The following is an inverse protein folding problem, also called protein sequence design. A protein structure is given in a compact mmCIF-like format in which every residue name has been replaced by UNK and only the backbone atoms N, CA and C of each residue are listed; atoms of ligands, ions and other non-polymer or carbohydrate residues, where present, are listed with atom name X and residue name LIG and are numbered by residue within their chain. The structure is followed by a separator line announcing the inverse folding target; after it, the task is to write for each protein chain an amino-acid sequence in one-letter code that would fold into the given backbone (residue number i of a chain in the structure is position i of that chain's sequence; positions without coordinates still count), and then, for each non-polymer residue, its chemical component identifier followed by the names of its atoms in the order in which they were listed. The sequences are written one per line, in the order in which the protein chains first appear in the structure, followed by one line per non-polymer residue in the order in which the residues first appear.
data_IF_850519295461
#
_entry.id   IF_850519295461
#
_cell.length_a   1.000
_cell.length_b   1.000
_cell.length_c   1.000
_cell.angle_alpha   90.00
_cell.angle_beta   90.00
_cell.angle_gamma   90.00
#
_symmetry.space_group_name_H-M   'P 1'
#
loop_
_entity.id
_entity.type
_entity.pdbx_description
1 polymer ?
#
# COMPACT_ATOMS: atom_id res chain seq x y z
N UNK A 1 -16.62 31.23 -9.04
CA UNK A 1 -15.07 31.56 -8.10
C UNK A 1 -14.48 31.44 -6.66
N UNK A 2 -14.34 30.16 -6.22
CA UNK A 2 -14.49 29.90 -4.93
C UNK A 2 -13.14 30.12 -4.09
N UNK A 3 -13.38 31.30 -2.99
CA UNK A 3 -12.47 32.06 -2.67
C UNK A 3 -12.98 31.53 -0.99
N UNK A 4 -11.72 30.49 -0.89
CA UNK A 4 -11.48 29.81 0.83
C UNK A 4 -12.14 28.68 0.99
N UNK A 5 -12.72 27.80 0.29
CA UNK A 5 -13.31 26.43 0.14
C UNK A 5 -14.57 26.74 0.63
N UNK A 6 -15.52 27.43 1.14
CA UNK A 6 -16.80 27.80 0.77
C UNK A 6 -17.00 28.04 -0.44
N UNK A 7 -17.76 26.92 -1.27
CA UNK A 7 -18.65 27.06 -2.18
C UNK A 7 -20.35 27.00 -1.67
N UNK A 8 -21.18 27.49 -2.94
CA UNK A 8 -22.24 28.07 -2.15
C UNK A 8 -23.41 26.85 -1.68
N UNK A 9 -22.59 25.61 -1.60
CA UNK A 9 -23.68 24.59 -1.14
C UNK A 9 -22.94 24.24 0.72
N UNK A 10 -22.12 24.74 1.11
CA UNK A 10 -21.30 24.42 2.07
C UNK A 10 -19.83 24.25 2.20
N UNK A 11 -19.28 23.94 3.58
CA UNK A 11 -17.42 23.92 3.31
C UNK A 11 -17.38 22.43 2.61
N UNK A 12 -16.36 22.66 1.45
CA UNK A 12 -16.15 21.59 0.88
C UNK A 12 -15.15 20.19 1.26
N UNK A 13 -15.85 19.09 0.68
CA UNK A 13 -15.28 17.70 1.21
C UNK A 13 -14.34 17.07 0.35
N UNK A 14 -13.58 18.06 0.05
CA UNK A 14 -11.86 17.32 -0.97
C UNK A 14 -12.16 15.99 -0.79
N UNK A 15 -11.86 15.42 -0.03
CA UNK A 15 -12.03 13.76 0.23
C UNK A 15 -13.16 12.64 -0.27
N UNK A 16 -14.04 13.39 -0.39
CA UNK A 16 -15.46 12.75 -1.47
C UNK A 16 -14.96 13.38 -2.88
N UNK A 17 -14.83 14.75 -3.06
CA UNK A 17 -14.16 15.00 -4.31
C UNK A 17 -13.68 14.29 -5.46
N UNK A 18 -11.73 14.15 -4.55
CA UNK A 18 -10.99 13.16 -5.24
C UNK A 18 -11.83 11.67 -5.16
N UNK A 19 -12.65 11.34 -4.27
CA UNK A 19 -12.68 9.47 -4.97
C UNK A 19 -13.26 9.62 -6.02
N UNK A 20 -12.78 8.34 -6.77
CA UNK A 20 -12.87 7.61 -7.71
C UNK A 20 -14.86 7.61 -7.55
N UNK A 21 -15.48 7.66 -8.51
CA UNK A 21 -17.19 7.39 -8.54
C UNK A 21 -17.33 5.87 -9.15
N UNK A 22 -16.48 5.04 -9.26
CA UNK A 22 -16.54 3.88 -9.69
C UNK A 22 -16.52 2.92 -8.31
N UNK A 23 -15.34 3.53 -7.30
CA UNK A 23 -14.67 3.09 -6.00
C UNK A 23 -15.99 3.26 -5.23
N UNK A 24 -16.92 1.93 -4.40
CA UNK A 24 -17.39 1.67 -3.39
C UNK A 24 -17.20 0.73 -2.07
N UNK A 25 -16.92 1.56 -0.89
CA UNK A 25 -16.49 0.86 0.03
C UNK A 25 -17.54 -0.07 0.13
N UNK A 26 -17.27 -1.47 0.69
CA UNK A 26 -17.85 -2.39 1.32
C UNK A 26 -18.40 -2.54 2.35
N UNK A 27 -19.44 -2.33 2.93
CA UNK A 27 -20.32 -2.19 4.27
C UNK A 27 -20.90 -3.76 4.90
N UNK A 28 -20.92 -4.42 3.91
CA UNK A 28 -20.82 -5.99 4.01
C UNK A 28 -19.43 -6.43 4.27
N UNK A 29 -19.97 -8.41 4.80
CA UNK A 29 -18.67 -9.10 4.77
C UNK A 29 -19.08 -10.17 3.15
N UNK A 30 -20.40 -9.67 2.39
CA UNK A 30 -20.17 -10.38 1.62
C UNK A 30 -19.43 -10.03 0.22
N UNK A 31 -19.92 -8.27 0.54
CA UNK A 31 -19.91 -7.30 -0.83
C UNK A 31 -17.80 -7.64 -0.73
N UNK A 32 -17.17 -7.86 0.49
CA UNK A 32 -15.77 -7.92 0.75
C UNK A 32 -15.44 -9.65 0.33
N UNK A 33 -16.21 -10.33 0.59
CA UNK A 33 -15.82 -11.72 -0.11
C UNK A 33 -15.64 -11.87 -2.00
N UNK A 34 -16.85 -11.18 -2.67
CA UNK A 34 -16.85 -10.66 -4.00
C UNK A 34 -15.87 -9.44 -4.39
N UNK A 35 -15.21 -9.29 -3.61
CA UNK A 35 -14.27 -8.03 -3.71
C UNK A 35 -13.02 -8.63 -3.57
N UNK A 36 -12.47 -9.50 -2.88
CA UNK A 36 -11.39 -10.71 -2.64
C UNK A 36 -11.34 -11.38 -4.11
N UNK A 37 -12.63 -11.85 -4.31
CA UNK A 37 -12.82 -12.80 -5.35
C UNK A 37 -11.81 -11.82 -6.73
N UNK A 38 -12.49 -10.67 -7.13
CA UNK A 38 -12.38 -10.33 -7.82
C UNK A 38 -10.96 -9.73 -8.40
N UNK A 39 -10.29 -9.77 -7.07
CA UNK A 39 -8.62 -9.22 -6.96
C UNK A 39 -7.95 -10.21 -7.15
N UNK A 40 -8.58 -11.73 -6.80
CA UNK A 40 -7.72 -12.67 -6.91
C UNK A 40 -6.99 -13.64 -5.58
N UNK A 41 -7.19 -12.17 -4.56
CA UNK A 41 -6.35 -12.22 -3.49
C UNK A 41 -6.99 -13.70 -2.58
N UNK A 42 -6.35 -14.18 -2.29
CA UNK A 42 -6.72 -15.52 -0.99
C UNK A 42 -7.31 -14.72 -0.04
N UNK A 43 -8.73 -15.21 0.51
CA UNK A 43 -8.97 -14.94 1.65
C UNK A 43 -8.67 -15.75 2.84
N UNK A 44 -7.39 -15.17 3.28
CA UNK A 44 -6.59 -16.20 4.50
C UNK A 44 -8.11 -16.06 5.17
N UNK A 45 -8.58 -16.87 5.71
CA UNK A 45 -9.38 -17.42 7.50
C UNK A 45 -8.71 -17.41 8.08
N UNK A 46 -7.04 -17.88 7.86
CA UNK A 46 -6.47 -18.43 8.78
C UNK A 46 -5.94 -16.88 10.30
N UNK A 47 -6.04 -16.03 9.18
CA UNK A 47 -5.48 -14.54 9.97
C UNK A 47 -7.09 -14.01 11.04
N UNK A 48 -8.42 -15.10 10.45
CA UNK A 48 -9.56 -14.85 11.34
C UNK A 48 -9.70 -15.06 13.02
N UNK A 49 -8.61 -14.84 13.69
CA UNK A 49 -8.78 -15.28 15.16
C UNK A 49 -9.51 -13.83 15.84
N UNK A 50 -10.20 -13.02 15.15
CA UNK A 50 -10.94 -12.25 15.09
C UNK A 50 -11.65 -11.59 14.13
N UNK A 51 -11.77 -12.10 13.10
CA UNK A 51 -12.37 -11.98 11.35
C UNK A 51 -12.44 -10.42 10.87
N UNK A 52 -11.16 -9.94 10.76
CA UNK A 52 -10.83 -8.18 10.35
C UNK A 52 -10.26 -8.58 9.17
N UNK A 53 -10.93 -8.20 7.70
CA UNK A 53 -10.42 -8.40 6.55
C UNK A 53 -10.33 -6.99 5.56
N UNK A 54 -9.35 -5.86 7.07
CA UNK A 54 -8.82 -4.95 6.13
C UNK A 54 -9.95 -3.90 5.93
N UNK A 55 -11.25 -4.19 6.35
CA UNK A 55 -12.48 -3.31 5.83
C UNK A 55 -13.34 -3.03 7.20
N UNK A 56 -13.62 -1.81 7.90
CA UNK A 56 -14.04 -0.83 8.76
C UNK A 56 -15.75 -0.98 9.06
N UNK A 57 -16.24 -1.55 7.52
CA UNK A 57 -17.70 -1.43 7.21
C UNK A 57 -18.60 0.08 8.10
N UNK A 58 -17.93 0.92 8.02
CA UNK A 58 -18.61 2.16 8.63
C UNK A 58 -18.41 2.33 10.60
N UNK A 59 -17.77 0.99 11.18
CA UNK A 59 -17.48 1.16 12.65
C UNK A 59 -16.30 1.49 13.00
N UNK A 60 -16.12 2.61 13.42
CA UNK A 60 -14.85 3.48 13.95
C UNK A 60 -14.11 2.56 14.92
N UNK A 61 -14.56 1.80 15.75
CA UNK A 61 -14.51 0.86 16.89
C UNK A 61 -13.15 -0.43 16.31
N UNK A 62 -14.18 -0.87 15.23
CA UNK A 62 -13.20 -1.80 14.14
C UNK A 62 -11.90 -1.46 13.42
N UNK A 63 -12.21 0.39 13.15
CA UNK A 63 -10.86 0.51 12.53
C UNK A 63 -9.82 0.79 13.39
N UNK A 64 -10.35 1.22 14.60
CA UNK A 64 -9.33 1.22 15.93
C UNK A 64 -8.60 -0.65 15.92
N UNK A 65 -9.45 -1.43 16.21
CA UNK A 65 -9.03 -2.76 16.30
C UNK A 65 -7.64 -2.83 14.90
N UNK A 66 -8.32 -2.54 13.65
CA UNK A 66 -7.19 -3.03 12.81
C UNK A 66 -5.72 -2.15 12.98
N UNK A 67 -6.23 -0.94 13.50
CA UNK A 67 -4.78 -0.10 13.22
C UNK A 67 -4.17 -1.00 14.32
N UNK A 68 -4.54 -0.92 15.68
CA UNK A 68 -4.04 -2.01 16.60
C UNK A 68 -2.81 -3.68 16.46
N UNK A 69 -3.77 -3.93 15.61
CA UNK A 69 -3.34 -5.24 14.78
C UNK A 69 -2.28 -4.66 13.63
N UNK A 70 -2.43 -3.70 12.75
CA UNK A 70 -1.20 -2.93 11.61
C UNK A 70 -2.23 -4.23 10.57
N UNK A 71 -3.23 -4.43 10.72
CA UNK A 71 -4.21 -5.06 9.42
C UNK A 71 -4.15 -3.94 8.66
N UNK A 72 -3.66 -3.99 7.31
CA UNK A 72 -3.47 -3.00 6.30
C UNK A 72 -5.35 -3.18 5.55
N UNK A 73 -5.10 -2.11 4.70
CA UNK A 73 -6.33 -2.47 3.97
C UNK A 73 -5.97 -2.94 2.48
N UNK A 74 -6.68 -4.18 1.79
CA UNK A 74 -5.92 -4.51 0.62
C UNK A 74 -6.08 -3.79 -0.32
N UNK A 75 -7.14 -2.56 -0.76
CA UNK A 75 -6.90 -1.79 -1.64
C UNK A 75 -6.14 -0.75 -1.40
N UNK A 76 -5.23 -0.56 -2.38
CA UNK A 76 -4.62 0.98 -2.22
C UNK A 76 -5.17 2.29 -2.18
N UNK A 77 -4.47 3.49 -2.43
CA UNK A 77 -5.01 4.73 -2.77
C UNK A 77 -5.16 4.85 -4.25
N UNK A 78 -4.45 4.29 -5.01
CA UNK A 78 -4.52 4.57 -6.67
C UNK A 78 -5.78 3.87 -7.18
N UNK A 79 -6.09 2.67 -6.08
CA UNK A 79 -7.53 2.38 -6.54
C UNK A 79 -8.87 3.10 -5.93
N UNK A 80 -8.32 3.67 -5.02
CA UNK A 80 -9.78 4.71 -4.48
C UNK A 80 -9.85 6.24 -4.80
N UNK A 81 -8.98 7.01 -4.87
CA UNK A 81 -8.46 7.97 -5.35
C UNK A 81 -8.68 8.89 -7.02
N UNK A 82 -9.25 9.18 -7.37
CA UNK A 82 -8.42 10.01 -8.89
C UNK A 82 -7.51 10.81 -8.59
N UNK A 83 -7.16 11.60 -7.50
CA UNK A 83 -5.93 12.69 -7.24
C UNK A 83 -4.76 11.79 -5.92
N UNK A 84 -3.72 11.79 -5.70
CA UNK A 84 -2.90 11.90 -4.10
C UNK A 84 -3.93 12.78 -3.53
N UNK A 85 -4.19 12.44 -2.12
CA UNK A 85 -4.69 13.25 -1.40
C UNK A 85 -3.90 14.10 -0.63
N UNK A 86 -2.83 13.45 -0.37
CA UNK A 86 -1.60 14.33 0.74
C UNK A 86 -0.30 14.10 -0.22
N UNK A 87 0.62 14.57 0.27
CA UNK A 87 1.71 14.48 -0.31
C UNK A 87 2.96 13.01 -0.19
N UNK A 88 2.55 12.75 0.93
CA UNK A 88 2.96 11.57 1.12
C UNK A 88 2.55 10.30 -0.30
N UNK A 89 1.66 10.65 -0.70
CA UNK A 89 1.12 9.84 -1.77
C UNK A 89 1.62 9.81 -3.28
N UNK A 90 2.06 11.17 -3.87
CA UNK A 90 2.65 11.67 -4.55
C UNK A 90 3.66 10.63 -5.21
N UNK A 91 4.83 10.27 -4.68
CA UNK A 91 6.05 9.78 -4.59
C UNK A 91 5.81 8.20 -5.08
N UNK A 92 4.82 7.62 -4.41
CA UNK A 92 4.19 6.33 -5.12
C UNK A 92 2.91 5.88 -5.79
N UNK A 93 2.23 6.87 -6.13
CA UNK A 93 1.19 7.17 -7.34
C UNK A 93 1.49 6.52 -8.58
N UNK A 94 2.29 7.47 -9.17
CA UNK A 94 2.72 6.39 -10.52
C UNK A 94 2.90 5.37 -10.54
N UNK A 95 3.55 4.58 -10.02
CA UNK A 95 3.67 3.43 -9.65
C UNK A 95 2.99 2.46 -10.31
N UNK A 96 1.61 2.95 -10.04
CA UNK A 96 0.66 1.79 -11.23
C UNK A 96 0.08 2.37 -12.06
N UNK A 97 0.46 3.82 -12.61
CA UNK A 97 -0.35 3.74 -14.45
C UNK A 97 -0.09 3.10 -15.22
N UNK A 98 -1.29 2.75 -15.69
CA UNK A 98 -1.61 1.63 -16.74
C UNK A 98 -1.02 2.25 -17.75
N UNK A 99 -1.08 3.99 -18.47
CA UNK A 99 -0.44 4.36 -19.41
C UNK A 99 1.33 3.97 -19.65
N UNK A 100 1.91 3.99 -18.17
CA UNK A 100 3.69 3.82 -18.02
C UNK A 100 3.86 1.98 -17.93
N UNK A 101 2.60 0.88 -17.57
CA UNK A 101 2.63 -0.29 -17.72
C UNK A 101 3.48 -0.93 -19.00
N UNK A 102 4.65 -1.06 -19.39
CA UNK A 102 5.15 -1.47 -20.68
C UNK A 102 5.56 -0.90 -21.19
N UNK A 103 5.85 1.01 -21.14
CA UNK A 103 6.58 1.47 -21.70
C UNK A 103 7.71 2.09 -20.98
N UNK A 104 9.03 1.60 -21.63
CA UNK A 104 10.21 1.70 -21.30
C UNK A 104 10.83 3.38 -21.70
N UNK A 105 10.03 4.28 -21.11
CA UNK A 105 10.33 5.99 -21.65
C UNK A 105 11.41 6.18 -21.03
N UNK A 106 12.25 5.60 -19.93
CA UNK A 106 13.58 5.71 -19.50
C UNK A 106 14.87 4.16 -19.42
N UNK A 107 15.77 4.72 -20.12
CA UNK A 107 16.31 3.50 -20.00
C UNK A 107 17.50 3.65 -19.19
N UNK A 108 17.13 2.98 -17.86
CA UNK A 108 17.95 2.75 -16.37
C UNK A 108 19.33 2.38 -17.49
N UNK A 109 20.50 2.98 -17.28
CA UNK A 109 21.62 2.64 -17.20
C UNK A 109 21.64 1.07 -16.25
N UNK A 110 22.75 0.59 -16.85
CA UNK A 110 23.06 -1.14 -16.23
C UNK A 110 23.53 -1.31 -15.26
N UNK A 111 22.85 -1.03 -13.77
CA UNK A 111 23.61 -1.28 -12.84
C UNK A 111 24.43 -2.36 -12.55
N UNK A 112 25.32 -2.59 -12.16
CA UNK A 112 26.76 -4.04 -11.91
C UNK A 112 26.21 -3.79 -10.24
N UNK A 113 25.92 -4.46 -9.58
CA UNK A 113 25.75 -4.74 -8.01
C UNK A 113 26.82 -5.77 -7.86
N UNK A 114 27.44 -5.08 -7.22
CA UNK A 114 28.38 -5.40 -5.94
C UNK A 114 27.99 -7.26 -5.49
N UNK A 115 28.45 -7.95 -5.84
CA UNK A 115 27.89 -9.29 -5.25
C UNK A 115 29.13 -9.28 -4.33
N UNK A 116 28.50 -10.40 -2.68
CA UNK A 116 29.12 -10.48 -2.03
C UNK A 116 30.12 -11.57 -2.32
N UNK A 117 31.48 -11.51 -1.95
CA UNK A 117 32.61 -12.42 -2.82
C UNK A 117 32.32 -13.39 -2.08
N UNK A 118 32.49 -14.61 -1.97
CA UNK A 118 33.22 -15.95 -1.81
C UNK A 118 33.47 -15.68 -0.16
N UNK A 119 34.68 -14.95 -0.12
CA UNK A 119 35.72 -14.39 0.91
C UNK A 119 35.26 -13.93 2.04
N UNK A 120 34.19 -12.65 1.73
CA UNK A 120 33.34 -12.12 2.54
C UNK A 120 32.09 -12.75 3.30
N UNK A 121 31.41 -13.54 2.19
CA UNK A 121 30.34 -15.13 3.29
C UNK A 121 31.60 -15.58 4.04
N UNK A 122 32.49 -16.21 3.89
CA UNK A 122 33.21 -16.62 4.94
C UNK A 122 33.40 -16.23 6.37
N UNK A 123 33.64 -14.76 6.18
CA UNK A 123 34.15 -13.56 7.17
C UNK A 123 33.17 -14.07 7.84
N UNK A 124 32.27 -13.90 7.36
CA UNK A 124 30.38 -13.84 7.95
C UNK A 124 30.17 -14.61 8.68
N UNK A 125 30.46 -15.93 8.50
CA UNK A 125 30.21 -16.98 9.23
C UNK A 125 31.36 -16.87 10.52
N UNK A 126 32.72 -16.70 10.36
CA UNK A 126 34.27 -16.49 11.30
C UNK A 126 33.44 -15.28 12.27
N UNK A 127 33.65 -14.35 11.94
CA UNK A 127 32.97 -13.71 12.70
C UNK A 127 31.62 -13.26 13.52
N UNK A 128 30.81 -14.66 13.61
CA UNK A 128 29.56 -14.91 14.71
C UNK A 128 30.68 -16.18 15.63
N UNK A 129 32.15 -16.57 15.46
CA UNK A 129 32.46 -17.57 16.57
C UNK A 129 33.53 -16.40 16.83
N UNK A 130 34.28 -15.91 16.34
CA UNK A 130 35.95 -14.91 16.82
C UNK A 130 35.29 -13.35 15.60
N UNK A 131 35.36 -12.75 16.99
CA UNK A 131 34.89 -11.22 16.67
C UNK A 131 35.92 -10.08 16.07
N UNK A 132 37.15 -10.76 16.15
CA UNK A 132 38.69 -10.62 15.50
C UNK A 132 38.97 -11.25 14.44
N UNK A 133 38.12 -11.69 13.42
CA UNK A 133 37.79 -11.83 12.51
C UNK A 133 38.14 -10.99 11.44
N UNK A 134 39.36 -11.25 10.71
CA UNK A 134 39.82 -9.98 9.45
C UNK A 134 40.24 -10.54 8.58
N UNK A 135 40.13 -10.37 7.06
CA UNK A 135 40.67 -10.57 6.22
C UNK A 135 42.31 -9.95 5.79
N UNK A 136 42.49 -9.24 6.70
CA UNK A 136 43.85 -8.71 6.76
C UNK A 136 44.69 -8.75 7.97
#
# INVERSE_FOLDING_TARGET
MEFFGNTMCGPQNYMKDILKEDYHEPMTEIEVKELFKKLSKTYSDKDNRRGLNGFAYGSFERFLDMKKKGVLKPIGPCDMYRLPPTSCYEFGWWLTDTSLTGENWYQVQQRYPQPASPYSLVLDKERKTNKYATLF
#
